data_IF_682759393986
#
_entry.id   IF_682759393986
#
_cell.length_a   1.000
_cell.length_b   1.000
_cell.length_c   1.000
_cell.angle_alpha   90.00
_cell.angle_beta   90.00
_cell.angle_gamma   90.00
#
_symmetry.space_group_name_H-M   'P 1'
#
loop_
_entity.id
_entity.type
_entity.pdbx_description
1 polymer ?
#
# COMPACT_ATOMS: atom_id res chain seq x y z
N UNK A 1 -21.25 23.56 -23.97
CA UNK A 1 -21.57 22.60 -23.90
C UNK A 1 -20.71 22.00 -23.00
N UNK A 2 -20.61 21.88 -21.54
CA UNK A 2 -19.62 21.81 -21.25
C UNK A 2 -19.61 19.76 -21.02
N UNK A 3 -18.27 19.93 -22.29
CA UNK A 3 -17.43 18.24 -21.90
C UNK A 3 -16.84 17.90 -20.65
N UNK A 4 -17.36 17.71 -19.52
CA UNK A 4 -16.92 16.77 -18.78
C UNK A 4 -16.45 15.72 -19.25
N UNK A 5 -15.13 15.68 -19.49
CA UNK A 5 -14.46 14.51 -19.38
C UNK A 5 -14.37 13.97 -18.07
N UNK A 6 -15.62 13.41 -18.03
CA UNK A 6 -15.22 12.33 -16.79
C UNK A 6 -13.94 11.21 -17.12
N UNK A 7 -13.09 11.49 -16.15
CA UNK A 7 -12.34 10.62 -16.62
C UNK A 7 -12.36 9.28 -15.22
N UNK A 8 -13.62 8.87 -16.50
CA UNK A 8 -14.00 7.81 -16.17
C UNK A 8 -12.99 6.20 -16.33
N UNK A 9 -12.00 5.80 -15.55
CA UNK A 9 -11.43 4.86 -15.41
C UNK A 9 -12.45 3.54 -16.17
N UNK A 10 -11.39 3.09 -17.05
CA UNK A 10 -11.72 1.56 -17.76
C UNK A 10 -11.44 0.30 -17.25
N UNK A 11 -12.76 -0.32 -17.24
CA UNK A 11 -12.43 -1.78 -17.02
C UNK A 11 -11.10 -2.68 -17.09
N UNK A 12 -10.24 -2.10 -18.16
CA UNK A 12 -8.68 -2.77 -17.92
C UNK A 12 -8.02 -1.78 -17.06
N UNK A 13 -7.78 -0.83 -17.09
CA UNK A 13 -7.20 -0.06 -16.03
C UNK A 13 -7.25 -0.20 -14.93
N UNK A 14 -9.22 -0.62 -14.28
CA UNK A 14 -9.42 -0.29 -13.00
C UNK A 14 -8.50 -2.62 -12.67
N UNK A 15 -8.59 -3.24 -13.54
CA UNK A 15 -8.06 -4.06 -13.31
C UNK A 15 -7.16 -4.57 -12.80
N UNK A 16 -6.35 -3.62 -14.20
CA UNK A 16 -4.79 -3.54 -14.34
C UNK A 16 -4.39 -3.06 -12.48
N UNK A 17 -4.68 -1.79 -11.98
CA UNK A 17 -4.22 -1.58 -10.56
C UNK A 17 -4.96 -2.75 -9.49
N UNK A 18 -6.18 -3.26 -9.58
CA UNK A 18 -6.24 -4.25 -9.00
C UNK A 18 -5.29 -5.41 -9.23
N UNK A 19 -4.78 -5.91 -10.04
CA UNK A 19 -3.96 -7.01 -10.06
C UNK A 19 -2.83 -6.58 -9.47
N UNK A 20 -2.00 -5.23 -9.52
CA UNK A 20 -1.01 -4.27 -8.97
C UNK A 20 -1.25 -4.54 -7.38
N UNK A 21 -1.94 -4.13 -7.27
CA UNK A 21 -2.06 -4.78 -5.05
C UNK A 21 -2.41 -5.40 -5.01
N UNK A 22 -3.00 -6.28 -5.60
CA UNK A 22 -2.94 -7.52 -5.52
C UNK A 22 -1.51 -8.43 -5.27
N UNK A 23 -0.91 -7.94 -6.12
CA UNK A 23 0.63 -8.48 -6.64
C UNK A 23 1.46 -8.10 -5.20
N UNK A 24 1.45 -6.51 -4.89
CA UNK A 24 2.09 -6.30 -3.82
C UNK A 24 1.90 -6.84 -2.50
N UNK A 25 0.86 -7.06 -2.54
CA UNK A 25 0.36 -8.33 -0.85
C UNK A 25 0.86 -9.57 -1.51
N UNK A 26 1.01 -10.53 -1.98
CA UNK A 26 1.56 -11.77 -2.32
C UNK A 26 3.09 -11.52 -2.32
N UNK A 27 3.66 -10.03 -2.64
CA UNK A 27 4.76 -9.88 -2.80
C UNK A 27 5.65 -9.82 -1.62
N UNK A 28 4.79 -9.48 -0.34
CA UNK A 28 5.56 -8.63 0.91
C UNK A 28 6.41 -9.06 1.61
N UNK A 29 6.47 -10.63 0.93
CA UNK A 29 7.80 -11.25 1.72
C UNK A 29 9.07 -11.50 0.42
N UNK A 30 9.10 -10.79 -0.47
CA UNK A 30 9.61 -11.15 -1.69
C UNK A 30 10.55 -9.56 -1.96
N UNK A 31 11.51 -8.81 -1.63
CA UNK A 31 11.96 -7.61 -2.02
C UNK A 31 11.90 -7.05 -3.25
N UNK A 32 12.61 -8.56 -4.04
CA UNK A 32 12.46 -7.98 -5.30
C UNK A 32 11.57 -8.28 -6.56
N UNK A 33 10.79 -8.59 -5.75
CA UNK A 33 9.24 -8.57 -6.86
C UNK A 33 8.10 -7.59 -5.91
N UNK A 34 8.28 -6.97 -5.04
CA UNK A 34 7.80 -6.05 -4.03
C UNK A 34 8.21 -4.62 -4.89
N UNK A 35 9.94 -4.30 -5.33
CA UNK A 35 10.76 -3.49 -5.72
C UNK A 35 9.54 -3.00 -6.99
N UNK A 36 9.88 -4.05 -8.06
CA UNK A 36 9.56 -3.91 -9.11
C UNK A 36 7.88 -3.39 -9.25
N UNK A 37 7.19 -3.65 -8.51
CA UNK A 37 5.74 -2.88 -8.52
C UNK A 37 6.01 -1.25 -8.24
N UNK A 38 7.15 -0.72 -8.14
CA UNK A 38 6.97 0.54 -7.53
C UNK A 38 7.97 1.68 -8.19
N UNK A 39 7.70 2.94 -8.21
CA UNK A 39 8.59 3.80 -9.16
C UNK A 39 9.66 4.12 -8.72
N UNK A 40 10.92 4.68 -9.20
CA UNK A 40 12.19 4.93 -8.94
C UNK A 40 12.35 5.30 -7.47
N UNK A 41 11.05 6.81 -7.64
CA UNK A 41 10.68 8.00 -6.82
C UNK A 41 10.09 7.45 -5.54
N UNK A 42 9.03 5.85 -5.56
CA UNK A 42 8.33 5.60 -4.65
C UNK A 42 8.53 6.50 -3.46
N UNK A 43 6.95 6.87 -2.30
CA UNK A 43 7.40 7.39 -0.94
C UNK A 43 6.43 6.55 -0.06
N UNK A 44 6.97 5.91 0.87
CA UNK A 44 6.61 4.96 1.51
C UNK A 44 5.76 5.71 3.04
N UNK A 45 4.68 5.38 3.61
CA UNK A 45 4.23 5.68 5.36
C UNK A 45 3.31 4.98 5.52
N UNK A 46 4.28 3.99 6.35
CA UNK A 46 3.79 2.44 7.04
C UNK A 46 3.07 2.86 8.18
N UNK A 47 2.26 2.19 8.64
CA UNK A 47 1.07 2.16 9.67
C UNK A 47 1.74 2.81 11.06
N UNK A 48 3.27 2.82 11.33
CA UNK A 48 4.03 3.07 12.75
C UNK A 48 4.31 4.65 12.00
N UNK A 49 3.94 5.19 11.97
CA UNK A 49 4.28 6.39 10.79
C UNK A 49 5.57 6.93 10.09
N UNK A 50 6.37 6.07 10.06
CA UNK A 50 7.75 5.80 9.51
C UNK A 50 7.64 5.62 8.20
N UNK A 51 8.42 7.07 7.46
CA UNK A 51 8.38 7.66 6.32
C UNK A 51 10.12 7.25 5.25
N UNK A 52 9.95 6.29 4.55
CA UNK A 52 10.25 6.28 3.32
C UNK A 52 10.54 6.18 2.21
N UNK A 53 11.47 6.94 1.97
CA UNK A 53 11.58 7.51 0.54
C UNK A 53 12.52 6.93 -0.55
N UNK A 54 12.07 6.62 -2.17
CA UNK A 54 13.00 5.94 -2.75
C UNK A 54 12.73 5.02 -2.94
N UNK A 55 13.03 4.07 -3.98
CA UNK A 55 12.47 2.53 -3.82
C UNK A 55 13.83 1.93 -3.56
N UNK A 56 15.14 2.78 -3.62
CA UNK A 56 16.37 1.61 -3.13
C UNK A 56 16.38 2.16 -1.70
N UNK A 57 15.73 3.40 -1.31
CA UNK A 57 15.69 3.38 0.95
C UNK A 57 14.76 2.05 0.80
N UNK A 58 13.68 2.29 -0.08
CA UNK A 58 12.34 1.29 0.29
C UNK A 58 13.11 0.02 -0.09
N UNK A 59 13.76 -0.69 -0.58
CA UNK A 59 14.85 -2.04 -0.71
C UNK A 59 15.17 -2.45 0.50
N UNK A 60 16.02 -1.63 0.89
CA UNK A 60 16.90 -2.05 1.91
C UNK A 60 16.15 -1.76 3.60
N UNK A 61 15.16 -0.90 3.74
CA UNK A 61 14.05 -1.22 4.62
C UNK A 61 13.73 -2.21 4.95
N UNK A 62 12.85 -3.12 3.75
CA UNK A 62 12.16 -4.51 3.31
C UNK A 62 13.10 -5.36 3.77
N UNK A 63 14.42 -5.31 3.15
CA UNK A 63 15.22 -6.66 3.52
C UNK A 63 15.13 -6.58 4.48
N UNK A 64 15.96 -5.45 5.21
CA UNK A 64 16.21 -5.27 6.83
C UNK A 64 14.76 -5.94 7.53
N UNK A 65 13.62 -5.47 7.16
CA UNK A 65 12.57 -5.89 8.09
C UNK A 65 12.94 -7.52 7.64
N UNK A 66 12.27 -8.37 6.50
CA UNK A 66 12.55 -9.52 6.46
C UNK A 66 13.63 -10.41 7.25
N UNK A 67 14.89 -9.91 7.88
CA UNK A 67 16.03 -10.75 8.52
C UNK A 67 15.53 -10.49 9.40
N UNK A 68 14.60 -9.95 10.34
CA UNK A 68 14.17 -9.76 11.63
C UNK A 68 12.67 -10.26 12.01
N UNK A 69 12.46 -10.36 13.19
CA UNK A 69 11.01 -10.91 13.71
C UNK A 69 10.02 -10.38 13.03
N UNK A 70 10.24 -8.82 12.40
CA UNK A 70 9.20 -8.34 11.55
C UNK A 70 8.70 -9.20 10.41
N UNK A 71 9.33 -10.32 9.89
CA UNK A 71 9.13 -11.05 8.76
C UNK A 71 8.14 -12.19 9.27
N UNK A 72 7.01 -12.13 10.67
CA UNK A 72 6.26 -12.50 11.06
C UNK A 72 4.97 -11.47 10.88
N UNK A 73 5.10 -10.57 10.70
CA UNK A 73 4.45 -9.17 10.26
C UNK A 73 3.78 -9.40 9.13
N UNK A 74 2.03 -9.92 9.06
CA UNK A 74 2.02 -9.97 7.32
C UNK A 74 0.98 -9.32 7.41
N UNK A 75 0.26 -8.82 6.09
CA UNK A 75 -0.53 -7.88 5.69
C UNK A 75 -1.63 -8.40 4.55
N UNK A 76 -2.70 -8.17 5.06
CA UNK A 76 -3.79 -8.27 3.96
C UNK A 76 -4.64 -6.87 3.58
N UNK A 77 -4.97 -6.61 2.42
CA UNK A 77 -5.44 -5.19 1.63
C UNK A 77 -6.37 -5.31 1.13
N UNK A 78 -7.60 -4.73 1.67
CA UNK A 78 -8.92 -4.81 0.53
C UNK A 78 -9.17 -3.47 -0.14
N UNK A 79 -9.50 -3.47 -1.46
CA UNK A 79 -9.45 -2.11 -2.14
C UNK A 79 -11.09 -1.94 -1.81
N UNK A 80 -11.70 -0.92 -0.98
CA UNK A 80 -12.37 0.21 -0.96
C UNK A 80 -12.84 1.07 -2.67
N UNK A 81 -12.18 1.67 -3.12
CA UNK A 81 -13.03 2.36 -3.90
C UNK A 81 -11.06 2.86 -5.23
N UNK A 82 -11.52 2.40 -6.29
CA UNK A 82 -10.06 2.83 -7.63
C UNK A 82 -10.73 4.15 -8.38
N UNK A 83 -9.89 5.30 -8.38
CA UNK A 83 -10.60 6.46 -9.15
C UNK A 83 -9.21 6.85 -9.51
N UNK A 84 -9.38 7.59 -11.28
CA UNK A 84 -8.31 8.21 -11.49
C UNK A 84 -8.62 9.98 -11.13
N UNK A 85 -7.32 10.43 -10.52
CA UNK A 85 -7.10 12.12 -10.27
C UNK A 85 -6.79 12.31 -11.98
N UNK A 86 -5.94 11.57 -12.78
CA UNK A 86 -5.38 11.67 -14.20
C UNK A 86 -5.33 10.78 -15.25
N UNK A 87 -5.62 10.78 -16.56
CA UNK A 87 -5.13 9.79 -17.13
C UNK A 87 -4.36 8.37 -16.66
N UNK A 88 -2.97 9.24 -15.92
CA UNK A 88 -2.17 8.31 -15.69
C UNK A 88 -1.82 8.10 -14.44
N UNK A 89 -2.64 8.44 -13.90
CA UNK A 89 -2.74 8.77 -12.17
C UNK A 89 -4.20 8.06 -11.54
N UNK A 90 -4.25 7.24 -10.81
CA UNK A 90 -5.03 6.51 -9.55
C UNK A 90 -4.90 6.39 -8.68
N UNK A 91 -5.83 7.12 -7.63
CA UNK A 91 -5.79 7.19 -6.15
C UNK A 91 -6.67 5.47 -5.76
N UNK A 92 -6.20 4.68 -5.25
CA UNK A 92 -6.62 3.52 -4.50
C UNK A 92 -7.17 4.05 -3.13
N UNK A 93 -8.18 3.51 -2.66
CA UNK A 93 -8.38 3.41 -1.28
C UNK A 93 -8.27 2.13 -0.86
N UNK A 94 -7.98 1.74 0.54
CA UNK A 94 -7.72 0.74 0.80
C UNK A 94 -7.79 0.33 2.18
N UNK A 95 -8.23 -1.10 2.89
CA UNK A 95 -8.24 -0.95 4.03
C UNK A 95 -7.20 -2.25 4.72
N UNK A 96 -5.76 -2.18 4.75
CA UNK A 96 -5.28 -2.83 5.48
C UNK A 96 -5.15 -3.31 6.77
N UNK A 97 -5.52 -5.01 7.15
CA UNK A 97 -5.60 -5.41 8.27
C UNK A 97 -3.96 -6.04 8.48
N UNK A 98 -3.58 -6.06 9.88
CA UNK A 98 -2.08 -6.32 9.96
C UNK A 98 -2.12 -7.11 11.02
N UNK A 99 -1.65 -8.95 10.12
CA UNK A 99 -1.61 -10.08 11.24
C UNK A 99 -0.35 -9.86 12.00
N UNK A 100 -0.24 -9.86 13.38
CA UNK A 100 1.07 -9.93 13.51
C UNK A 100 1.60 -10.99 14.80
N UNK A 101 2.02 -12.10 13.39
CA UNK A 101 2.53 -13.54 14.37
C UNK A 101 3.51 -13.47 15.31
N UNK A 102 4.26 -12.33 15.55
CA UNK A 102 5.49 -12.94 16.31
C UNK A 102 5.04 -13.30 17.80
N UNK A 103 6.41 -14.18 17.95
CA UNK A 103 5.84 -14.62 19.32
C UNK A 103 6.70 -13.91 20.60
N UNK A 104 5.87 -13.96 21.49
CA UNK A 104 6.89 -13.29 22.66
C UNK A 104 6.66 -11.67 22.53
N UNK A 105 5.62 -11.06 21.87
CA UNK A 105 5.14 -9.81 21.91
C UNK A 105 4.36 -9.33 23.29
N UNK A 106 5.34 -8.58 23.53
CA UNK A 106 4.16 -7.74 24.58
C UNK A 106 3.22 -6.89 24.08
N UNK A 107 1.99 -7.21 24.90
CA UNK A 107 0.58 -6.50 24.56
C UNK A 107 0.84 -5.05 23.93
N UNK A 108 1.66 -4.22 24.78
CA UNK A 108 1.84 -2.66 24.51
C UNK A 108 2.76 -2.58 23.33
N UNK A 109 3.67 -3.47 22.81
CA UNK A 109 4.16 -3.12 21.89
C UNK A 109 3.59 -3.74 20.47
N UNK A 110 2.15 -4.06 20.54
CA UNK A 110 1.68 -4.88 19.28
C UNK A 110 1.16 -3.51 18.86
N UNK A 111 1.35 -3.82 17.07
CA UNK A 111 0.85 -2.76 16.28
C UNK A 111 -0.26 -2.82 16.12
N UNK A 112 -1.12 -1.40 15.64
CA UNK A 112 -2.42 -0.96 15.48
C UNK A 112 -2.80 -2.71 14.43
N UNK A 113 -4.70 -3.02 14.56
CA UNK A 113 -4.70 -4.18 13.46
C UNK A 113 -4.71 -3.76 12.24
N UNK A 114 -5.81 -2.32 12.16
CA UNK A 114 -6.36 -2.16 10.60
C UNK A 114 -5.55 -0.61 10.29
N UNK A 115 -5.34 -0.67 9.23
CA UNK A 115 -5.59 1.01 8.94
C UNK A 115 -5.96 0.99 7.67
N UNK A 116 -6.18 2.56 7.13
CA UNK A 116 -6.72 3.38 5.78
C UNK A 116 -5.44 3.19 5.36
N UNK A 117 -5.62 2.63 4.14
CA UNK A 117 -4.05 2.29 2.81
C UNK A 117 -4.68 3.26 1.85
N UNK A 118 -3.81 4.29 1.59
CA UNK A 118 -3.97 4.88 0.31
C UNK A 118 -2.51 4.89 -0.43
N UNK A 119 -2.99 4.02 -1.89
CA UNK A 119 -1.75 4.22 -3.19
C UNK A 119 -2.45 4.88 -3.96
N UNK A 120 -0.98 5.70 -4.36
CA UNK A 120 -0.91 6.50 -5.65
C UNK A 120 -0.29 5.78 -6.70
N UNK A 121 -1.10 5.22 -7.52
CA UNK A 121 -0.50 4.22 -8.59
C UNK A 121 -0.34 5.34 -10.18
N UNK A 122 0.83 5.34 -11.38
CA UNK A 122 1.11 6.07 -11.93
C UNK A 122 1.14 5.29 -13.24
N UNK A 123 0.53 5.53 -14.58
CA UNK A 123 0.91 4.56 -15.60
C UNK A 123 2.27 4.95 -16.17
N UNK A 124 2.92 4.78 -16.48
CA UNK A 124 4.42 4.72 -17.47
C UNK A 124 4.30 3.82 -18.62
N UNK A 125 5.58 3.24 -19.32
CA UNK A 125 5.37 2.46 -20.82
C UNK A 125 5.54 1.07 -20.28
N UNK A 126 5.66 0.61 -18.55
CA UNK A 126 5.81 -0.51 -18.33
C UNK A 126 4.42 -0.82 -17.71
N UNK A 127 3.54 -0.05 -17.75
CA UNK A 127 2.27 -0.10 -17.12
C UNK A 127 1.86 0.35 -15.53
N UNK A 128 1.28 0.18 -14.52
CA UNK A 128 0.74 0.88 -13.53
C UNK A 128 1.87 0.04 -12.16
N UNK A 129 2.37 1.79 -12.15
CA UNK A 129 3.51 1.34 -10.14
C UNK A 129 2.69 2.28 -9.70
N UNK A 130 3.23 1.86 -8.22
CA UNK A 130 3.17 2.15 -6.95
C UNK A 130 4.05 3.77 -6.19
N UNK A 131 3.45 5.10 -6.83
CA UNK A 131 4.18 6.03 -6.63
C UNK A 131 4.10 6.63 -5.03
N UNK A 132 3.42 6.03 -4.39
CA UNK A 132 3.20 6.80 -2.94
C UNK A 132 2.33 5.27 -1.90
N UNK A 133 2.17 4.83 -0.94
CA UNK A 133 1.78 4.13 -0.24
C UNK A 133 1.61 4.50 1.51
N UNK A 134 0.70 5.51 1.22
CA UNK A 134 0.42 6.05 2.76
C UNK A 134 -0.60 4.92 3.83
N UNK A 135 -0.61 4.50 4.71
CA UNK A 135 -1.20 3.75 5.76
C UNK A 135 -1.78 4.97 7.27
N UNK A 136 -2.61 5.38 7.63
CA UNK A 136 -3.23 5.68 8.61
C UNK A 136 -3.65 4.50 9.69
N UNK A 137 -3.35 4.44 10.75
CA UNK A 137 -4.12 3.76 11.99
C UNK A 137 -5.47 4.20 11.82
N UNK A 138 -6.33 2.80 11.87
CA UNK A 138 -7.80 3.58 12.24
C UNK A 138 -8.27 2.90 13.54
N UNK A 139 -8.58 4.36 13.72
CA UNK A 139 -9.10 3.93 15.58
C UNK A 139 -10.00 3.63 15.61
N UNK A 140 -10.17 2.04 16.90
CA UNK A 140 -11.78 1.96 17.03
C UNK A 140 -12.44 3.25 18.16
N UNK A 141 -13.64 3.43 17.33
CA UNK A 141 -13.89 4.49 18.42
C UNK A 141 -14.30 3.64 19.64
N UNK A 142 -14.22 4.77 20.18
CA UNK A 142 -14.35 4.14 22.12
C UNK A 142 -16.07 4.47 22.18
N UNK A 143 -16.64 3.72 22.88
CA UNK A 143 -18.12 2.92 22.78
C UNK A 143 -19.05 4.32 24.05
N UNK A 144 -18.13 5.28 24.27
CA UNK A 144 -18.28 6.44 25.25
C UNK A 144 -19.61 7.19 25.00
N UNK A 145 -20.11 7.03 23.66
CA UNK A 145 -20.67 8.46 23.30
C UNK A 145 -22.55 7.86 23.32
#
# INVERSE_FOLDING_TARGET
MSTTTSTTITEADENAIRDLVALAQESQSDTEALMALHTAETAIVNLAGRRVLGRETYAKAMADALASPLSDVLTTVEIVDVRLATRDVAIVSCTKTVHDRRSGVDVSTELPSTGALTYVTTRSHGGWRVALAQTTPILTPTNDD
#
